data_IF_342617702428
#
_entry.id   IF_342617702428
#
_cell.length_a   1.000
_cell.length_b   1.000
_cell.length_c   1.000
_cell.angle_alpha   90.00
_cell.angle_beta   90.00
_cell.angle_gamma   90.00
#
_symmetry.space_group_name_H-M   'P 1'
#
loop_
_entity.id
_entity.type
_entity.pdbx_description
1 polymer ?
#
# COMPACT_ATOMS: atom_id res chain seq x y z
N UNK A 1 13.62 -21.06 -23.16
CA UNK A 1 12.22 -21.21 -22.97
C UNK A 1 11.63 -22.30 -23.00
N UNK A 2 10.93 -22.88 -22.06
CA UNK A 2 10.18 -24.15 -22.68
C UNK A 2 8.98 -24.00 -23.64
N UNK A 3 9.49 -24.84 -24.71
CA UNK A 3 8.19 -25.62 -25.79
C UNK A 3 6.65 -25.49 -25.29
N UNK A 4 6.39 -25.99 -23.77
CA UNK A 4 5.59 -26.03 -23.25
C UNK A 4 4.55 -24.78 -23.32
N UNK A 5 4.90 -23.80 -22.81
CA UNK A 5 4.89 -22.33 -22.63
C UNK A 5 4.41 -21.46 -23.85
N UNK A 6 5.05 -21.64 -24.85
CA UNK A 6 5.09 -21.17 -26.22
C UNK A 6 3.71 -20.69 -26.81
N UNK A 7 3.30 -22.46 -26.72
CA UNK A 7 1.64 -22.54 -27.33
C UNK A 7 0.23 -21.69 -26.35
N UNK A 8 0.83 -21.46 -24.98
CA UNK A 8 -0.26 -20.89 -24.09
C UNK A 8 0.35 -19.15 -24.23
N UNK A 9 1.21 -18.97 -24.27
CA UNK A 9 1.65 -17.51 -24.75
C UNK A 9 0.70 -17.28 -25.77
N UNK A 10 1.10 -18.11 -27.16
CA UNK A 10 0.84 -17.24 -28.20
C UNK A 10 -0.87 -17.30 -27.90
N UNK A 11 -1.37 -18.78 -27.67
CA UNK A 11 -2.80 -18.18 -27.44
C UNK A 11 -3.23 -16.82 -26.51
N UNK A 12 -3.01 -16.24 -25.67
CA UNK A 12 -3.02 -15.48 -24.89
C UNK A 12 -2.89 -14.27 -25.78
N UNK A 13 -1.86 -13.55 -26.31
CA UNK A 13 -1.41 -12.86 -27.37
C UNK A 13 -2.59 -12.35 -28.07
N UNK A 14 -3.19 -13.77 -28.50
CA UNK A 14 -4.06 -13.31 -30.05
C UNK A 14 -5.28 -13.35 -29.22
N UNK A 15 -5.73 -13.02 -27.73
CA UNK A 15 -6.65 -12.74 -26.96
C UNK A 15 -6.49 -11.25 -26.80
N UNK A 16 -5.79 -11.02 -26.27
CA UNK A 16 -5.29 -9.67 -26.02
C UNK A 16 -4.93 -8.95 -27.03
N UNK A 17 -4.87 -9.09 -28.66
CA UNK A 17 -4.80 -8.27 -29.97
C UNK A 17 -6.48 -7.89 -30.10
N UNK A 18 -7.29 -8.87 -29.45
CA UNK A 18 -8.71 -8.51 -30.15
C UNK A 18 -8.91 -7.58 -29.18
N UNK A 19 -8.51 -7.35 -27.97
CA UNK A 19 -9.50 -6.20 -27.34
C UNK A 19 -9.51 -4.29 -27.94
N UNK A 20 -10.35 -4.13 -27.87
CA UNK A 20 -10.76 -3.15 -28.13
C UNK A 20 -9.94 -1.79 -27.29
N UNK A 21 -9.75 -2.20 -26.21
CA UNK A 21 -8.96 -0.90 -25.02
C UNK A 21 -8.19 -2.14 -23.82
N UNK A 22 -6.97 -1.82 -23.62
CA UNK A 22 -6.55 -2.60 -22.81
C UNK A 22 -6.37 -1.40 -21.38
N UNK A 23 -6.60 -2.08 -20.20
CA UNK A 23 -5.60 -1.45 -19.19
C UNK A 23 -4.46 -1.96 -18.45
N UNK A 24 -3.30 -1.36 -18.19
CA UNK A 24 -2.42 -2.35 -16.88
C UNK A 24 -2.53 -1.81 -15.89
N UNK A 25 -2.15 -3.00 -14.80
CA UNK A 25 -2.07 -2.63 -13.60
C UNK A 25 -0.84 -3.47 -13.51
N UNK A 26 0.48 -2.72 -12.73
CA UNK A 26 1.61 -3.31 -12.12
C UNK A 26 1.56 -2.81 -10.58
N UNK A 27 2.20 -4.11 -10.30
CA UNK A 27 2.59 -4.41 -8.74
C UNK A 27 3.94 -4.55 -8.35
N UNK A 28 4.53 -3.52 -7.33
CA UNK A 28 6.05 -3.64 -7.16
C UNK A 28 6.20 -3.97 -5.50
N UNK A 29 6.72 -4.93 -5.49
CA UNK A 29 6.99 -5.13 -4.13
C UNK A 29 8.30 -6.11 -4.03
N UNK A 30 8.76 -5.71 -2.93
CA UNK A 30 10.07 -5.96 -2.06
C UNK A 30 10.42 -7.42 -1.85
N UNK A 31 11.34 -7.97 -1.67
CA UNK A 31 11.51 -9.45 -0.68
C UNK A 31 11.90 -8.63 0.66
N UNK A 32 11.80 -9.24 1.56
CA UNK A 32 12.00 -9.23 3.09
C UNK A 32 13.62 -9.21 2.77
N UNK A 33 14.33 -7.98 3.45
CA UNK A 33 15.99 -8.07 3.39
C UNK A 33 16.17 -7.11 2.19
N UNK A 34 15.41 -6.91 1.39
CA UNK A 34 15.88 -5.81 0.38
C UNK A 34 16.77 -6.04 -0.67
N UNK A 35 16.62 -7.43 -0.69
CA UNK A 35 18.01 -7.86 -2.14
C UNK A 35 17.50 -8.02 -3.43
N UNK A 36 16.58 -8.02 -3.35
CA UNK A 36 14.96 -7.99 -4.76
C UNK A 36 13.86 -7.61 -4.91
N UNK A 37 13.43 -7.29 -6.66
CA UNK A 37 12.23 -6.48 -6.01
C UNK A 37 11.91 -7.26 -7.25
N UNK A 38 10.49 -7.42 -7.23
CA UNK A 38 9.56 -7.68 -8.39
C UNK A 38 8.15 -6.76 -8.84
N UNK A 39 8.48 -6.78 -10.13
CA UNK A 39 7.11 -6.30 -10.87
C UNK A 39 6.26 -7.23 -11.21
N UNK A 40 4.92 -7.12 -11.13
CA UNK A 40 4.01 -7.68 -11.65
C UNK A 40 3.14 -7.49 -12.54
N UNK A 41 2.94 -7.49 -13.58
CA UNK A 41 1.69 -6.49 -14.53
C UNK A 41 0.25 -7.90 -14.86
N UNK A 42 -0.29 -6.87 -14.82
CA UNK A 42 -1.67 -7.94 -15.52
C UNK A 42 -2.04 -6.94 -16.09
N UNK A 43 -2.87 -7.37 -17.51
CA UNK A 43 -3.43 -6.80 -18.71
C UNK A 43 -5.12 -7.25 -18.72
N UNK A 44 -5.77 -5.39 -18.18
CA UNK A 44 -7.11 -5.97 -17.88
C UNK A 44 -7.90 -5.20 -19.36
N UNK A 45 -8.83 -5.86 -19.66
CA UNK A 45 -9.35 -5.40 -21.44
C UNK A 45 -10.62 -6.30 -21.23
N UNK A 46 -10.81 -5.36 -22.00
CA UNK A 46 -12.79 -6.28 -22.30
C UNK A 46 -12.81 -6.97 -23.77
N UNK A 47 -12.76 -8.26 -23.66
CA UNK A 47 -13.54 -8.72 -24.99
C UNK A 47 -14.35 -8.67 -25.49
N UNK A 48 -14.61 -8.34 -27.07
CA UNK A 48 -15.96 -8.30 -27.76
C UNK A 48 -16.15 -9.99 -28.43
N UNK A 49 -15.67 -10.80 -28.19
CA UNK A 49 -16.19 -11.81 -28.61
C UNK A 49 -16.47 -12.65 -27.74
N UNK A 50 -16.23 -12.45 -26.24
CA UNK A 50 -16.91 -12.91 -25.70
C UNK A 50 -18.33 -12.02 -24.21
N UNK A 51 -17.91 -10.60 -24.87
CA UNK A 51 -18.50 -9.83 -23.99
C UNK A 51 -18.49 -10.12 -22.84
N UNK A 52 -17.42 -9.95 -22.26
CA UNK A 52 -16.83 -10.04 -20.66
C UNK A 52 -15.63 -9.12 -20.51
N UNK A 53 -15.82 -8.46 -19.38
CA UNK A 53 -14.19 -8.46 -19.01
C UNK A 53 -12.97 -8.99 -18.37
N UNK A 54 -11.90 -8.98 -18.73
CA UNK A 54 -10.92 -10.31 -18.52
C UNK A 54 -9.40 -9.49 -18.02
N UNK A 55 -9.09 -10.50 -16.87
CA UNK A 55 -7.89 -10.22 -15.82
C UNK A 55 -6.60 -11.14 -16.84
N UNK A 56 -5.37 -11.11 -17.24
CA UNK A 56 -4.43 -11.66 -17.57
C UNK A 56 -2.95 -11.16 -17.03
N UNK A 57 -2.44 -12.18 -16.04
CA UNK A 57 -1.05 -11.81 -16.11
C UNK A 57 -0.23 -11.91 -17.21
N UNK A 58 0.76 -11.20 -17.42
CA UNK A 58 1.36 -11.10 -18.33
C UNK A 58 3.08 -10.90 -17.81
N UNK A 59 3.22 -10.67 -16.62
CA UNK A 59 4.71 -10.52 -15.98
C UNK A 59 4.80 -10.68 -14.31
N UNK A 60 5.70 -11.07 -14.23
CA UNK A 60 5.93 -11.23 -12.74
C UNK A 60 7.59 -11.46 -13.38
N UNK A 61 8.81 -10.04 -13.12
CA UNK A 61 9.76 -9.96 -12.82
C UNK A 61 10.42 -9.20 -11.86
N UNK A 62 11.64 -10.38 -12.04
CA UNK A 62 12.49 -9.56 -11.07
C UNK A 62 13.68 -8.68 -11.16
N UNK A 63 14.04 -7.22 -10.36
CA UNK A 63 15.13 -6.62 -10.83
C UNK A 63 15.65 -6.43 -9.30
N UNK A 64 17.06 -6.14 -9.57
CA UNK A 64 18.17 -5.72 -8.77
C UNK A 64 17.81 -4.23 -8.28
N UNK A 65 18.39 -3.82 -6.92
CA UNK A 65 18.23 -2.07 -6.17
C UNK A 65 19.48 -1.48 -7.32
N UNK A 66 19.21 -0.07 -7.75
CA UNK A 66 18.07 0.55 -7.44
C UNK A 66 17.18 0.76 -7.90
N UNK A 67 15.91 0.84 -6.92
CA UNK A 67 14.10 1.11 -7.02
C UNK A 67 13.93 2.58 -7.83
N UNK A 68 14.46 2.81 -9.16
CA UNK A 68 14.20 4.04 -9.73
C UNK A 68 12.86 4.22 -11.02
N UNK A 69 12.20 5.06 -10.80
CA UNK A 69 11.05 5.16 -11.89
C UNK A 69 12.07 5.01 -13.33
N UNK A 70 12.73 5.00 -13.51
CA UNK A 70 13.55 4.65 -14.75
C UNK A 70 13.40 3.48 -15.25
N UNK A 71 14.07 2.35 -14.25
CA UNK A 71 13.97 1.29 -14.08
C UNK A 71 12.72 0.48 -14.12
N UNK A 72 11.65 1.05 -13.76
CA UNK A 72 10.40 0.36 -13.80
C UNK A 72 9.89 0.81 -15.28
N UNK A 73 10.11 1.76 -15.74
CA UNK A 73 9.85 2.16 -16.92
C UNK A 73 10.45 1.27 -18.09
N UNK A 74 11.70 1.27 -18.19
CA UNK A 74 12.36 0.03 -19.12
C UNK A 74 11.93 -0.81 -19.00
N UNK A 75 11.56 -1.72 -17.62
CA UNK A 75 10.87 -2.86 -17.78
C UNK A 75 9.63 -3.33 -17.92
N UNK A 76 8.86 -2.23 -17.80
CA UNK A 76 7.05 -2.03 -17.93
C UNK A 76 7.57 -2.31 -19.83
N UNK A 77 8.10 -1.47 -20.39
CA UNK A 77 8.71 -1.08 -21.84
C UNK A 77 8.96 -2.40 -22.68
N UNK A 78 10.01 -3.31 -21.77
CA UNK A 78 10.40 -4.60 -21.92
C UNK A 78 9.46 -5.74 -22.51
N UNK A 79 8.48 -5.21 -20.87
CA UNK A 79 6.61 -6.34 -20.92
C UNK A 79 6.37 -5.77 -22.01
N UNK A 80 5.89 -5.11 -22.27
CA UNK A 80 4.84 -4.34 -23.05
C UNK A 80 5.56 -5.02 -24.77
N UNK A 81 6.30 -4.68 -24.82
CA UNK A 81 7.38 -5.12 -26.58
C UNK A 81 7.16 -6.34 -26.32
N UNK A 82 7.49 -7.28 -25.64
CA UNK A 82 7.63 -8.79 -25.45
C UNK A 82 5.74 -9.63 -25.73
N UNK A 83 5.23 -8.13 -25.26
CA UNK A 83 3.71 -9.10 -25.78
C UNK A 83 3.00 -7.96 -27.04
N UNK A 84 3.56 -7.45 -27.32
CA UNK A 84 3.07 -6.56 -28.56
C UNK A 84 2.21 -5.77 -28.27
N UNK A 85 2.02 -5.02 -27.10
CA UNK A 85 1.24 -4.79 -26.54
C UNK A 85 1.54 -2.90 -27.42
N UNK A 86 0.83 -1.86 -28.12
CA UNK A 86 1.09 -0.94 -28.75
C UNK A 86 1.07 0.16 -27.25
N UNK A 87 1.80 0.89 -27.12
CA UNK A 87 1.99 2.13 -26.13
C UNK A 87 0.01 2.98 -26.40
N UNK A 88 0.04 2.85 -27.75
CA UNK A 88 -0.88 4.05 -27.20
C UNK A 88 -2.60 3.50 -27.88
N UNK A 89 -2.25 2.18 -27.20
CA UNK A 89 -3.72 1.31 -26.90
C UNK A 89 -4.15 0.68 -25.86
N UNK A 90 -3.17 1.70 -24.59
CA UNK A 90 -3.54 1.89 -23.14
C UNK A 90 -4.16 2.74 -22.88
N UNK A 91 -5.43 2.27 -22.70
CA UNK A 91 -6.59 3.29 -21.84
C UNK A 91 -6.15 3.46 -20.54
N UNK A 92 -5.73 2.98 -19.80
CA UNK A 92 -4.69 3.24 -18.43
C UNK A 92 -3.76 2.39 -18.12
N UNK A 93 -3.34 3.47 -17.64
CA UNK A 93 -1.86 2.42 -16.32
C UNK A 93 -1.78 2.95 -14.85
N UNK A 94 -2.18 1.66 -13.97
CA UNK A 94 -2.40 1.99 -12.90
C UNK A 94 -1.00 1.48 -11.92
N UNK A 95 -0.24 1.54 -11.53
CA UNK A 95 0.81 1.18 -10.65
C UNK A 95 0.47 1.15 -8.76
N UNK A 96 0.33 -0.20 -8.84
CA UNK A 96 0.31 -0.10 -7.39
C UNK A 96 1.80 -0.47 -6.66
N UNK A 97 2.15 0.30 -5.73
CA UNK A 97 3.33 -0.13 -5.02
C UNK A 97 3.32 -0.48 -3.86
N UNK A 98 3.45 -1.69 -3.47
CA UNK A 98 3.23 -2.44 -2.22
C UNK A 98 4.86 -2.23 -1.26
N UNK A 99 5.13 -1.15 -0.89
CA UNK A 99 6.20 -1.37 -0.36
C UNK A 99 6.44 -2.01 1.41
N UNK A 100 6.82 -3.24 1.29
CA UNK A 100 7.35 -4.08 2.95
C UNK A 100 8.77 -3.95 2.90
N UNK A 101 9.48 -2.99 3.95
CA UNK A 101 10.61 -2.96 4.09
C UNK A 101 11.14 -1.74 3.76
N UNK A 102 11.69 -0.83 4.89
CA UNK A 102 12.15 0.30 4.98
C UNK A 102 14.00 0.54 4.13
N UNK A 103 13.86 1.47 3.41
CA UNK A 103 14.92 1.98 2.77
C UNK A 103 16.23 2.45 4.11
N UNK A 104 17.08 1.41 4.43
CA UNK A 104 18.79 1.95 5.46
C UNK A 104 19.50 2.08 3.48
N UNK A 105 19.74 3.73 3.69
CA UNK A 105 21.38 3.54 3.05
C UNK A 105 22.34 2.09 3.06
N UNK A 106 22.10 1.43 2.28
CA UNK A 106 23.84 0.85 1.98
C UNK A 106 24.90 1.64 1.94
N UNK A 107 25.31 1.94 3.24
CA UNK A 107 26.84 2.44 3.07
C UNK A 107 28.11 0.66 3.15
N UNK A 108 28.65 1.01 1.98
CA UNK A 108 29.47 -0.11 1.45
C UNK A 108 30.51 -0.34 2.21
N UNK A 109 30.19 -0.97 3.69
CA UNK A 109 31.30 -1.52 4.64
C UNK A 109 31.14 -2.57 5.26
N UNK A 110 31.89 -3.74 4.85
CA UNK A 110 32.10 -4.82 5.53
C UNK A 110 31.21 -6.36 6.23
N UNK A 111 31.28 -6.91 5.68
CA UNK A 111 30.73 -8.43 6.39
C UNK A 111 32.01 -8.65 8.04
N UNK A 112 31.09 -8.91 8.72
CA UNK A 112 31.50 -9.87 9.64
C UNK A 112 30.15 -10.37 10.53
N UNK A 113 30.43 -11.73 10.39
CA UNK A 113 29.80 -12.80 11.72
C UNK A 113 28.27 -12.15 12.59
N UNK A 114 27.45 -13.65 12.34
CA UNK A 114 26.55 -12.89 13.15
C UNK A 114 26.83 -13.56 14.97
N UNK A 115 26.44 -12.85 15.77
CA UNK A 115 26.31 -12.97 17.06
C UNK A 115 24.74 -12.94 17.18
N UNK A 116 23.91 -13.96 17.66
CA UNK A 116 22.75 -13.84 17.95
C UNK A 116 22.36 -12.61 18.85
N UNK A 117 21.50 -11.13 19.04
CA UNK A 117 20.72 -10.39 19.80
C UNK A 117 19.68 -10.07 19.79
N UNK A 118 19.32 -9.96 21.17
CA UNK A 118 17.87 -9.95 21.08
C UNK A 118 17.14 -8.89 19.94
N UNK A 119 16.10 -8.90 19.70
CA UNK A 119 15.19 -8.26 18.57
C UNK A 119 14.45 -7.20 19.45
N UNK A 120 15.55 -6.00 19.24
CA UNK A 120 15.15 -4.91 19.58
C UNK A 120 14.08 -4.36 18.65
N UNK A 121 12.86 -4.48 19.18
CA UNK A 121 11.81 -3.27 18.53
C UNK A 121 11.86 -2.32 18.41
N UNK A 122 12.83 -1.66 18.12
CA UNK A 122 13.18 -0.20 17.78
C UNK A 122 13.59 0.07 16.30
N UNK A 123 13.43 -0.34 15.33
CA UNK A 123 13.00 0.76 14.12
C UNK A 123 11.75 1.79 14.30
N UNK A 124 12.18 2.70 14.94
CA UNK A 124 11.59 4.15 13.95
C UNK A 124 11.77 4.12 13.01
N UNK A 125 10.94 3.82 11.98
CA UNK A 125 10.95 3.83 10.58
C UNK A 125 10.84 5.60 10.46
N UNK A 126 11.37 6.17 10.35
CA UNK A 126 11.21 7.60 9.84
C UNK A 126 9.87 7.78 8.87
N UNK A 127 8.53 7.88 9.38
CA UNK A 127 7.43 8.23 8.46
C UNK A 127 7.51 9.25 7.70
N UNK A 128 8.32 10.56 7.96
CA UNK A 128 8.74 11.02 7.27
C UNK A 128 9.63 11.20 6.26
N UNK A 129 10.38 10.52 6.13
CA UNK A 129 11.76 10.27 5.08
C UNK A 129 10.27 9.00 4.12
N UNK A 130 9.85 8.36 4.79
CA UNK A 130 9.05 7.59 3.88
C UNK A 130 8.21 8.18 2.74
N UNK A 131 7.53 8.63 3.74
CA UNK A 131 6.29 9.87 3.11
C UNK A 131 7.37 10.45 1.98
N UNK A 132 7.83 11.05 2.14
CA UNK A 132 8.64 12.29 0.93
C UNK A 132 9.08 11.43 0.01
N UNK A 133 10.18 10.29 0.30
CA UNK A 133 10.46 9.37 -0.63
C UNK A 133 9.65 8.84 -1.81
N UNK A 134 8.14 8.75 -1.20
CA UNK A 134 7.15 8.30 -1.89
C UNK A 134 6.54 9.05 -2.95
N UNK A 135 6.37 10.42 -2.35
CA UNK A 135 5.88 11.32 -3.28
C UNK A 135 7.22 11.54 -4.37
N UNK A 136 8.27 11.73 -4.13
CA UNK A 136 9.89 12.29 -4.99
C UNK A 136 9.40 10.88 -6.10
N UNK A 137 9.14 9.67 -5.92
CA UNK A 137 9.06 8.03 -6.56
C UNK A 137 7.68 8.96 -7.54
N UNK A 138 6.46 9.12 -6.68
CA UNK A 138 5.39 9.49 -7.81
C UNK A 138 5.64 10.25 -8.85
N UNK A 139 5.81 11.53 -8.13
CA UNK A 139 6.75 12.74 -9.08
C UNK A 139 7.41 12.28 -10.34
N UNK A 140 8.22 11.39 -9.90
CA UNK A 140 9.02 10.98 -11.16
C UNK A 140 8.80 10.11 -12.47
N UNK A 141 7.66 9.29 -11.38
CA UNK A 141 6.62 8.14 -12.53
C UNK A 141 5.77 9.15 -13.27
N UNK A 142 5.30 9.86 -12.65
CA UNK A 142 4.21 11.00 -13.47
C UNK A 142 5.07 11.81 -14.44
N UNK A 143 6.42 12.73 -14.55
CA UNK A 143 7.17 12.58 -15.45
C UNK A 143 7.37 11.70 -16.17
N UNK A 144 7.87 10.38 -16.23
CA UNK A 144 8.27 9.30 -17.09
C UNK A 144 7.65 8.68 -17.95
N UNK A 145 5.89 8.66 -17.20
CA UNK A 145 5.01 7.69 -17.91
C UNK A 145 3.67 8.70 -18.62
N UNK A 146 3.76 10.18 -18.00
CA UNK A 146 2.47 10.86 -18.82
C UNK A 146 2.53 11.26 -19.80
N UNK A 147 3.88 11.21 -20.18
CA UNK A 147 4.18 11.63 -22.06
C UNK A 147 3.52 10.50 -22.59
N UNK A 148 3.58 9.23 -22.70
CA UNK A 148 3.37 8.09 -23.37
C UNK A 148 1.67 7.25 -22.76
N UNK A 149 1.45 7.51 -22.16
CA UNK A 149 0.06 6.76 -21.20
C UNK A 149 -0.68 7.96 -20.29
N UNK A 150 -2.12 7.45 -20.44
CA UNK A 150 -2.77 7.92 -19.26
C UNK A 150 -3.17 7.43 -17.86
N UNK A 151 -1.96 7.92 -17.08
CA UNK A 151 -1.47 7.18 -16.16
C UNK A 151 -2.03 7.61 -14.94
N UNK A 152 -2.92 6.70 -13.79
CA UNK A 152 -3.32 6.76 -12.51
C UNK A 152 -2.50 6.60 -11.58
N UNK A 153 -2.78 7.44 -10.62
CA UNK A 153 -1.69 6.31 -9.04
C UNK A 153 -2.67 5.75 -8.35
N UNK A 154 -2.35 4.84 -7.66
CA UNK A 154 -2.97 3.22 -6.93
C UNK A 154 -3.83 4.41 -5.90
N UNK A 155 -4.95 4.23 -5.76
CA UNK A 155 -6.05 4.70 -5.06
C UNK A 155 -5.82 3.95 -3.15
N UNK A 156 -5.06 2.75 -3.47
CA UNK A 156 -4.64 2.13 -2.35
C UNK A 156 -3.51 2.31 -1.16
N UNK A 157 -2.82 2.49 -2.23
CA UNK A 157 -1.53 3.32 -1.81
C UNK A 157 -1.95 5.13 -1.23
N UNK A 158 -1.99 5.88 -2.43
CA UNK A 158 -2.73 7.01 -1.79
C UNK A 158 -3.44 7.07 -0.36
N UNK A 159 -4.47 5.88 -0.15
CA UNK A 159 -5.49 6.10 0.79
C UNK A 159 -4.22 5.98 2.32
N UNK A 160 -3.45 4.86 1.87
CA UNK A 160 -2.47 4.58 2.87
C UNK A 160 -1.17 5.38 3.29
N UNK A 161 -0.75 6.25 2.35
CA UNK A 161 -0.43 7.32 2.96
C UNK A 161 -0.65 8.08 3.10
N UNK A 162 -2.08 8.70 3.04
CA UNK A 162 -3.08 9.82 3.75
C UNK A 162 -2.59 9.15 5.36
N UNK A 163 -2.90 8.16 5.76
CA UNK A 163 -3.58 7.91 6.89
C UNK A 163 -2.06 7.60 7.76
N UNK A 164 -1.19 7.67 7.15
CA UNK A 164 0.87 7.81 7.04
C UNK A 164 0.75 8.91 7.69
N UNK A 165 0.11 9.52 6.91
CA UNK A 165 0.59 11.23 6.93
C UNK A 165 0.03 11.50 8.18
N UNK A 166 -1.27 11.11 8.69
CA UNK A 166 -1.98 11.63 9.95
C UNK A 166 -1.50 11.00 11.28
N UNK A 167 -0.55 9.91 10.86
CA UNK A 167 0.08 9.59 12.28
C UNK A 167 1.21 10.66 12.41
N UNK A 168 1.80 11.51 11.77
CA UNK A 168 2.46 13.03 12.00
C UNK A 168 1.79 13.99 13.40
N UNK A 169 0.61 13.86 13.04
CA UNK A 169 0.28 14.21 14.03
C UNK A 169 0.52 14.41 15.53
N UNK A 170 0.80 15.12 16.14
CA UNK A 170 1.52 15.65 17.03
C UNK A 170 0.66 15.05 18.79
N UNK A 171 -0.81 15.20 18.67
CA UNK A 171 -1.47 14.52 19.42
C UNK A 171 -2.00 13.06 19.22
N UNK A 172 -1.65 13.23 18.09
CA UNK A 172 -1.82 10.96 17.82
C UNK A 172 -0.74 10.53 18.07
N UNK A 173 0.81 10.96 17.49
CA UNK A 173 1.65 10.31 17.79
C UNK A 173 2.24 9.41 19.02
N UNK A 174 1.73 10.47 20.08
CA UNK A 174 2.42 9.36 21.49
C UNK A 174 1.33 8.65 21.54
N UNK A 175 0.39 8.72 21.29
CA UNK A 175 -1.06 7.49 21.57
C UNK A 175 -0.13 6.30 20.41
N UNK A 176 -0.13 6.56 19.09
CA UNK A 176 0.36 5.35 18.20
C UNK A 176 1.55 4.73 18.41
N UNK A 177 2.47 5.73 19.06
CA UNK A 177 4.15 5.35 19.19
C UNK A 177 3.94 3.88 20.60
N UNK A 178 3.03 4.42 21.50
CA UNK A 178 2.62 3.73 22.79
C UNK A 178 1.64 1.90 22.22
N UNK A 179 0.50 2.18 21.18
CA UNK A 179 -0.18 1.07 20.37
C UNK A 179 0.98 0.72 19.54
N UNK A 180 1.90 1.13 19.02
CA UNK A 180 2.69 -0.17 18.04
C UNK A 180 3.33 -0.55 18.64
N UNK A 181 3.99 -0.53 19.70
CA UNK A 181 4.47 -1.48 20.43
C UNK A 181 3.76 -2.58 21.30
N UNK A 182 2.34 -2.30 21.31
CA UNK A 182 1.15 -2.99 22.19
C UNK A 182 0.52 -3.97 20.88
N UNK A 183 0.02 -3.40 19.13
CA UNK A 183 -0.65 -3.81 18.71
C UNK A 183 -0.33 -4.20 17.47
N UNK A 184 -0.68 -5.86 17.46
CA UNK A 184 -1.84 -6.39 15.99
C UNK A 184 -3.16 -6.22 16.88
N UNK A 185 -4.31 -6.03 15.65
CA UNK A 185 -5.78 -6.18 16.05
C UNK A 185 -6.26 -7.22 17.19
N UNK A 186 -5.58 -8.47 17.29
CA UNK A 186 -5.37 -9.26 18.06
C UNK A 186 -5.48 -9.04 19.34
N UNK A 187 -4.31 -8.42 19.57
CA UNK A 187 -3.64 -7.83 20.88
C UNK A 187 -4.17 -6.79 21.35
N UNK A 188 -5.23 -5.67 20.85
CA UNK A 188 -6.84 -4.87 21.61
C UNK A 188 -7.65 -6.15 21.82
N UNK A 189 -7.86 -7.15 21.31
CA UNK A 189 -8.75 -8.23 21.86
C UNK A 189 -8.69 -8.49 23.18
N UNK A 190 -7.05 -9.28 23.14
CA UNK A 190 -6.61 -9.47 24.15
C UNK A 190 -5.99 -8.41 25.76
N UNK A 191 -6.22 -7.80 25.54
CA UNK A 191 -5.74 -6.04 26.65
C UNK A 191 -5.79 -6.59 27.78
N UNK A 192 -6.69 -7.69 28.15
CA UNK A 192 -6.72 -7.56 29.64
C UNK A 192 -5.63 -8.61 30.13
N UNK A 193 -5.24 -9.42 29.22
CA UNK A 193 -4.20 -10.71 29.56
C UNK A 193 -2.75 -10.03 29.11
N UNK A 194 -3.07 -9.06 28.28
CA UNK A 194 -1.59 -8.11 28.15
C UNK A 194 -1.41 -6.98 29.25
N UNK A 195 -1.77 -6.91 29.79
CA UNK A 195 -2.00 -5.68 30.52
C UNK A 195 -1.69 -6.64 31.92
N UNK A 196 -2.19 -7.99 32.37
CA UNK A 196 -1.88 -8.78 33.03
C UNK A 196 -0.45 -8.96 33.47
N UNK A 197 -0.11 -9.23 31.91
CA UNK A 197 1.27 -9.88 31.74
C UNK A 197 2.37 -9.06 32.09
N UNK A 198 2.42 -7.38 30.75
CA UNK A 198 3.15 -6.52 30.90
C UNK A 198 3.63 -5.73 32.62
N UNK A 199 2.09 -5.57 33.36
CA UNK A 199 2.29 -4.95 34.65
C UNK A 199 2.98 -5.81 35.62
N UNK A 200 2.83 -7.50 35.79
CA UNK A 200 3.18 -7.96 36.71
C UNK A 200 4.44 -8.74 36.23
N UNK A 201 4.79 -8.91 34.80
CA UNK A 201 6.44 -9.22 34.81
C UNK A 201 7.39 -9.04 33.53
N UNK A 202 6.65 -7.63 32.88
CA UNK A 202 7.40 -7.11 32.32
C UNK A 202 7.78 -5.61 32.88
N UNK A 203 7.36 -4.85 33.81
CA UNK A 203 7.39 -3.66 34.86
C UNK A 203 7.40 -2.58 33.08
N UNK A 204 6.71 -3.08 31.90
CA UNK A 204 6.36 -1.64 31.19
C UNK A 204 4.87 -1.32 31.41
N UNK A 205 5.48 0.27 30.71
CA UNK A 205 4.46 0.76 31.15
C UNK A 205 3.26 0.93 30.19
N UNK A 206 2.33 0.45 30.89
CA UNK A 206 0.81 0.07 29.89
C UNK A 206 0.05 1.46 29.19
N UNK A 207 -0.97 0.83 28.17
CA UNK A 207 -1.51 1.73 28.21
C UNK A 207 -2.46 2.48 29.37
N UNK A 208 -3.17 3.65 29.41
CA UNK A 208 -4.33 3.62 30.53
C UNK A 208 -5.19 3.71 30.08
N UNK A 209 -6.60 3.50 30.81
CA UNK A 209 -7.91 3.19 30.49
C UNK A 209 -8.35 4.00 29.19
N UNK A 210 -8.02 5.32 29.52
CA UNK A 210 -8.56 6.43 28.56
C UNK A 210 -7.65 6.19 27.61
N UNK A 211 -6.78 5.59 27.45
CA UNK A 211 -5.88 5.32 25.74
C UNK A 211 -6.52 4.01 25.44
N UNK A 212 -6.58 3.16 26.13
CA UNK A 212 -7.25 1.74 25.23
C UNK A 212 -8.85 2.33 25.06
N UNK A 213 -9.17 3.00 25.53
CA UNK A 213 -10.48 3.64 24.96
C UNK A 213 -10.72 4.44 23.45
N UNK A 214 -9.42 5.62 23.43
CA UNK A 214 -9.14 6.04 22.11
C UNK A 214 -8.22 4.95 21.28
N UNK A 215 -7.53 4.11 21.82
CA UNK A 215 -7.31 2.95 20.37
C UNK A 215 -8.32 1.91 20.16
N UNK A 216 -9.30 1.59 21.09
CA UNK A 216 -11.05 1.28 20.55
C UNK A 216 -11.59 2.25 19.58
N UNK A 217 -11.50 3.36 19.82
CA UNK A 217 -11.77 3.77 18.71
C UNK A 217 -11.22 4.18 17.48
N UNK A 218 -9.61 4.80 17.63
CA UNK A 218 -8.95 4.49 15.81
C UNK A 218 -9.06 3.05 15.61
N UNK A 219 -9.38 1.98 16.47
CA UNK A 219 -9.37 0.50 15.59
C UNK A 219 -11.09 1.01 14.52
N UNK A 220 -11.97 1.40 15.07
CA UNK A 220 -13.01 1.26 14.65
C UNK A 220 -13.24 2.88 13.35
N UNK A 221 -12.43 3.77 13.76
CA UNK A 221 -11.95 4.88 12.72
C UNK A 221 -11.44 4.41 11.18
N UNK A 222 -10.18 3.28 11.32
CA UNK A 222 -9.69 2.80 10.60
C UNK A 222 -10.32 1.33 9.89
N UNK A 223 -11.35 0.89 10.44
CA UNK A 223 -12.06 -0.65 9.72
C UNK A 223 -12.44 -0.04 8.99
N UNK A 224 -13.08 1.01 8.53
CA UNK A 224 -13.97 1.54 7.30
C UNK A 224 -12.71 2.10 6.34
N UNK A 225 -11.44 2.76 6.87
CA UNK A 225 -10.32 2.18 5.25
C UNK A 225 -10.10 0.83 4.93
N UNK A 226 -10.09 0.12 6.05
CA UNK A 226 -9.74 -0.63 5.91
C UNK A 226 -10.71 -1.69 4.90
N UNK A 227 -12.10 -1.73 5.17
CA UNK A 227 -13.15 -1.98 3.91
C UNK A 227 -12.93 -1.69 2.48
N UNK A 228 -12.38 -0.29 2.21
CA UNK A 228 -12.28 0.41 1.30
C UNK A 228 -11.22 -0.13 0.60
N UNK A 229 -10.01 -0.33 1.23
CA UNK A 229 -9.02 -0.76 0.93
C UNK A 229 -9.45 -2.40 0.39
N UNK A 230 -9.60 -3.12 0.65
CA UNK A 230 -10.07 -4.35 0.35
C UNK A 230 -10.71 -4.43 -0.53
N UNK A 231 -11.81 -3.52 -0.76
CA UNK A 231 -13.18 -3.39 -1.94
C UNK A 231 -12.17 -2.86 -2.75
N UNK A 232 -11.19 -2.18 -3.13
CA UNK A 232 -10.55 -1.20 -4.32
C UNK A 232 -9.30 -2.35 -4.26
N UNK A 233 -8.78 -3.26 -3.69
CA UNK A 233 -7.91 -4.53 -4.08
C UNK A 233 -8.84 -5.62 -4.71
N UNK A 234 -10.01 -5.82 -4.48
CA UNK A 234 -10.83 -6.75 -4.85
C UNK A 234 -10.69 -6.87 -6.78
N UNK A 235 -10.68 -7.35 -7.37
CA UNK A 235 -10.31 -7.89 -8.79
C UNK A 235 -11.59 -7.73 -9.56
N UNK A 236 -12.92 -7.75 -8.54
CA UNK A 236 -14.12 -8.60 -9.11
C UNK A 236 -15.12 -7.95 -8.98
N UNK A 237 -15.09 -6.18 -9.14
CA UNK A 237 -16.14 -5.25 -9.22
C UNK A 237 -15.25 -3.79 -10.11
N UNK A 238 -15.70 -3.48 -11.60
CA UNK A 238 -14.99 -2.39 -11.88
C UNK A 238 -15.10 -1.31 -10.87
N UNK A 239 -13.50 -0.64 -10.64
CA UNK A 239 -13.32 0.24 -9.11
C UNK A 239 -13.41 1.59 -9.60
N UNK A 240 -12.85 2.02 -10.64
CA UNK A 240 -12.56 3.40 -11.14
C UNK A 240 -13.68 4.67 -11.24
N UNK A 241 -14.97 4.17 -11.12
CA UNK A 241 -16.27 4.65 -10.73
C UNK A 241 -17.10 4.96 -9.50
N UNK A 242 -16.25 3.26 -8.92
CA UNK A 242 -16.43 3.68 -7.33
C UNK A 242 -15.62 4.62 -6.30
N UNK A 243 -14.49 4.98 -6.89
CA UNK A 243 -13.07 5.16 -6.10
C UNK A 243 -14.17 6.82 -5.50
N UNK A 244 -14.64 7.55 -6.26
CA UNK A 244 -14.95 8.99 -5.70
C UNK A 244 -16.59 8.75 -4.76
N UNK A 245 -16.92 7.62 -4.76
CA UNK A 245 -18.05 7.48 -3.46
C UNK A 245 -17.78 7.16 -2.54
N UNK A 246 -16.20 5.74 -2.94
CA UNK A 246 -16.09 5.67 -1.82
C UNK A 246 -14.71 6.63 -1.16
N UNK A 247 -14.65 7.23 -1.48
CA UNK A 247 -13.68 8.54 -1.44
C UNK A 247 -14.22 9.72 0.28
N UNK A 248 -15.69 10.23 -1.25
CA UNK A 248 -16.44 10.85 -0.28
C UNK A 248 -17.12 9.82 1.29
N UNK A 249 -17.09 8.74 1.05
CA UNK A 249 -18.03 7.97 2.48
C UNK A 249 -16.72 7.91 2.90
N UNK A 250 -15.72 7.87 2.92
CA UNK A 250 -14.51 8.13 3.98
C UNK A 250 -14.54 9.97 4.36
N UNK A 251 -14.33 11.01 3.99
CA UNK A 251 -14.51 11.76 4.29
C UNK A 251 -15.72 12.06 5.09
N UNK A 252 -17.14 11.87 4.80
CA UNK A 252 -17.89 11.73 5.75
C UNK A 252 -18.11 11.12 7.12
N UNK A 253 -17.61 9.91 6.87
CA UNK A 253 -16.73 9.14 8.07
C UNK A 253 -16.09 9.66 9.17
N UNK A 254 -15.03 10.57 8.39
CA UNK A 254 -13.85 11.48 8.99
C UNK A 254 -14.76 12.68 9.65
N UNK A 255 -15.60 13.30 9.45
CA UNK A 255 -16.33 14.26 9.18
C UNK A 255 -16.99 14.02 10.90
N UNK A 256 -17.64 12.87 10.83
CA UNK A 256 -18.52 12.69 11.63
C UNK A 256 -18.22 12.36 12.92
N UNK A 257 -16.62 11.92 12.92
CA UNK A 257 -16.18 11.18 13.96
C UNK A 257 -15.08 12.44 14.46
N UNK A 258 -14.56 13.61 14.32
CA UNK A 258 -13.53 14.76 14.13
C UNK A 258 -14.18 14.83 15.65
N UNK A 259 -14.79 15.34 15.90
CA UNK A 259 -15.18 16.50 17.25
C UNK A 259 -14.70 15.39 18.59
N UNK A 260 -15.50 14.13 18.43
CA UNK A 260 -15.00 13.10 19.41
C UNK A 260 -13.68 12.46 19.55
N UNK A 261 -12.82 12.49 18.66
CA UNK A 261 -11.63 12.03 18.36
C UNK A 261 -10.81 13.16 18.81
N UNK A 262 -10.96 14.58 18.67
CA UNK A 262 -10.30 15.50 19.29
C UNK A 262 -10.47 15.62 20.69
N UNK A 263 -12.13 15.10 21.17
CA UNK A 263 -12.39 15.19 22.14
C UNK A 263 -11.56 14.22 23.42
N UNK A 264 -11.41 12.94 23.37
CA UNK A 264 -11.13 12.00 23.45
C UNK A 264 -9.25 12.46 23.50
N UNK A 265 -8.69 12.72 22.63
CA UNK A 265 -7.37 12.87 22.71
C UNK A 265 -6.80 13.96 23.35
N UNK A 266 -7.60 15.44 23.19
CA UNK A 266 -7.15 16.53 24.17
C UNK A 266 -7.78 16.58 25.37
N UNK A 267 -8.59 15.05 26.82
CA UNK A 267 -9.15 15.81 27.20
C UNK A 267 -10.50 16.58 27.90
N UNK A 268 -10.57 17.21 26.50
CA UNK A 268 -10.87 18.62 26.57
C UNK A 268 -12.95 18.07 26.13
N UNK A 269 -13.51 18.29 27.52
CA UNK A 269 -15.21 17.69 26.76
C UNK A 269 -15.42 19.28 25.35
N UNK A 270 -15.64 18.80 24.34
CA UNK A 270 -16.34 19.89 23.67
C UNK A 270 -17.53 20.15 24.03
N UNK A 271 -17.65 20.74 24.63
CA UNK A 271 -18.71 22.35 25.14
C UNK A 271 -19.54 22.20 23.52
N UNK A 272 -20.57 21.46 23.22
CA UNK A 272 -21.43 21.52 22.43
C UNK A 272 -22.51 22.64 22.99
N UNK A 273 -22.36 23.98 22.93
CA UNK A 273 -23.60 24.89 23.47
C UNK A 273 -23.23 26.59 23.00
N UNK A 274 -23.39 26.74 21.52
CA UNK A 274 -23.99 27.97 21.44
C UNK A 274 -24.46 27.97 19.63
#
# INVERSE_FOLDING_TARGET
MDKVFELPVAKMKAVLRRANKTALAADIWTKKGMTESFLGMIARFYDPETRAMHSMTIACRSFPPPRTAVRVNELTMEIMKSWEIPPFEIAAYKDLILRHGAFEKVDEQEEQVVQVEQEDFSEDVDVDHEIDRYLSFEDECEQMFTERFNRHPCSIHRLQTAVRASEKDTLLKPVLTKTRKIVNTRLYELKDSVQDIMSKHLKIRCLTPGEWVTVGFIIKLLDKFNTVTDDFGAEKTATIHRVHYSVNGLVRHLESHYSELISRITGRRTNSNR
#
